data_IF_590448800616
#
_entry.id   IF_590448800616
#
_cell.length_a   1.000
_cell.length_b   1.000
_cell.length_c   1.000
_cell.angle_alpha   90.00
_cell.angle_beta   90.00
_cell.angle_gamma   90.00
#
_symmetry.space_group_name_H-M   'P 1'
#
loop_
_entity.id
_entity.type
_entity.pdbx_description
1 polymer ?
#
# COMPACT_ATOMS: atom_id res chain seq x y z
N UNK A 1 -29.31 11.60 -1.13
CA UNK A 1 -28.75 12.44 -0.05
C UNK A 1 -27.63 11.58 0.42
N UNK A 2 -26.59 12.48 0.55
CA UNK A 2 -25.39 12.17 0.70
C UNK A 2 -25.36 11.30 2.17
N UNK A 3 -24.24 10.28 2.77
CA UNK A 3 -24.47 9.44 3.58
C UNK A 3 -23.36 9.97 4.47
N UNK A 4 -23.42 10.21 5.78
CA UNK A 4 -22.27 10.83 6.87
C UNK A 4 -20.97 10.08 6.96
N UNK A 5 -20.49 11.02 7.04
CA UNK A 5 -18.65 9.39 7.25
C UNK A 5 -19.06 8.76 8.78
N UNK A 6 -18.93 7.52 8.53
CA UNK A 6 -18.84 6.52 9.82
C UNK A 6 -18.47 5.12 9.43
N UNK A 7 -19.22 3.93 10.09
CA UNK A 7 -19.05 2.57 9.67
C UNK A 7 -19.48 2.16 7.99
N UNK A 8 -20.80 3.22 7.81
CA UNK A 8 -21.11 2.50 6.68
C UNK A 8 -20.62 3.09 5.32
N UNK A 9 -19.77 3.84 5.83
CA UNK A 9 -18.87 3.80 4.69
C UNK A 9 -17.75 2.99 4.63
N UNK A 10 -17.34 2.36 5.56
CA UNK A 10 -16.19 1.06 5.76
C UNK A 10 -16.87 -0.06 4.81
N UNK A 11 -17.98 -0.31 5.41
CA UNK A 11 -18.58 -1.15 4.87
C UNK A 11 -18.41 -1.17 2.81
N UNK A 12 -19.59 0.05 2.63
CA UNK A 12 -19.30 0.26 1.58
C UNK A 12 -18.12 0.22 0.68
N UNK A 13 -17.05 0.82 1.25
CA UNK A 13 -15.76 0.99 0.70
C UNK A 13 -14.58 -0.85 0.59
N UNK A 14 -15.39 -1.79 1.42
CA UNK A 14 -15.56 -3.14 1.10
C UNK A 14 -16.25 -3.85 0.75
N UNK A 15 -17.01 -3.44 -0.04
CA UNK A 15 -18.33 -3.78 -1.45
C UNK A 15 -17.94 -3.51 -2.46
N UNK A 16 -17.65 -1.82 -2.71
CA UNK A 16 -17.34 -1.07 -3.88
C UNK A 16 -15.72 -0.64 -4.17
N UNK A 17 -15.07 -0.82 -3.42
CA UNK A 17 -13.97 -0.46 -3.28
C UNK A 17 -12.72 -1.21 -2.87
N UNK A 18 -12.42 -2.51 -3.56
CA UNK A 18 -11.49 -3.36 -2.72
C UNK A 18 -10.25 -2.99 -3.44
N UNK A 19 -9.47 -3.36 -2.89
CA UNK A 19 -7.64 -3.31 -2.91
C UNK A 19 -7.51 -4.60 -3.93
N UNK A 20 -6.58 -4.82 -5.24
CA UNK A 20 -6.28 -5.84 -5.77
C UNK A 20 -5.08 -6.23 -4.98
N UNK A 21 -4.98 -7.60 -5.03
CA UNK A 21 -3.57 -8.30 -4.95
C UNK A 21 -3.34 -9.28 -6.21
N UNK A 22 -3.95 -9.10 -7.24
CA UNK A 22 -3.57 -9.61 -8.55
C UNK A 22 -2.88 -9.08 -9.12
N UNK A 23 -1.48 -9.64 -10.06
CA UNK A 23 -0.13 -8.64 -10.57
C UNK A 23 -1.03 -8.28 -11.64
N UNK A 24 -2.23 -9.03 -12.09
CA UNK A 24 -2.98 -8.26 -13.61
C UNK A 24 -3.36 -6.60 -13.21
N UNK A 25 -3.38 -6.09 -11.96
CA UNK A 25 -3.58 -5.15 -11.81
C UNK A 25 -2.35 -4.15 -11.61
N UNK A 26 -1.22 -4.65 -12.25
CA UNK A 26 -0.11 -3.94 -11.99
C UNK A 26 -0.55 -3.29 -13.45
N UNK A 27 0.12 -1.79 -13.62
CA UNK A 27 0.89 -1.10 -15.06
C UNK A 27 1.99 -2.09 -15.49
N UNK A 28 1.65 -2.00 -16.97
CA UNK A 28 2.53 -3.53 -17.84
C UNK A 28 3.63 -3.12 -17.89
N UNK A 29 4.11 -1.96 -18.10
CA UNK A 29 5.58 -1.91 -17.37
C UNK A 29 6.19 -2.49 -16.12
N UNK A 30 5.55 -2.00 -15.25
CA UNK A 30 5.94 -2.47 -13.79
C UNK A 30 5.91 -4.02 -13.71
N UNK A 31 4.54 -4.00 -14.29
CA UNK A 31 4.25 -5.83 -14.10
C UNK A 31 5.30 -6.70 -14.79
N UNK A 32 6.16 -6.42 -15.75
CA UNK A 32 6.99 -7.47 -16.53
C UNK A 32 8.06 -7.33 -15.77
N UNK A 33 8.18 -6.31 -15.16
CA UNK A 33 10.00 -6.10 -13.63
C UNK A 33 9.20 -6.90 -12.61
N UNK A 34 7.99 -6.93 -12.44
CA UNK A 34 8.17 -7.64 -11.33
C UNK A 34 7.65 -8.76 -11.36
N UNK A 35 7.08 -9.33 -12.66
CA UNK A 35 7.14 -10.93 -12.80
C UNK A 35 8.52 -11.57 -13.10
N UNK A 36 9.88 -10.69 -13.49
CA UNK A 36 10.61 -11.35 -13.74
C UNK A 36 11.51 -11.18 -12.43
N UNK A 37 11.45 -10.37 -11.49
CA UNK A 37 12.14 -10.55 -10.32
C UNK A 37 11.50 -11.67 -9.35
N UNK A 38 10.12 -11.82 -9.23
CA UNK A 38 9.42 -12.68 -8.45
C UNK A 38 10.18 -14.58 -8.92
N UNK A 39 10.45 -14.37 -10.51
CA UNK A 39 10.78 -15.73 -11.16
C UNK A 39 12.17 -16.13 -10.40
N UNK A 40 13.22 -14.82 -10.86
CA UNK A 40 14.44 -14.75 -10.01
C UNK A 40 14.28 -15.45 -8.63
N UNK A 41 13.38 -15.10 -7.81
CA UNK A 41 13.27 -15.19 -6.88
C UNK A 41 13.32 -16.84 -6.08
N UNK A 42 12.10 -16.89 -6.63
CA UNK A 42 11.53 -18.44 -6.98
C UNK A 42 12.48 -19.33 -7.41
N UNK A 43 13.22 -19.11 -8.45
CA UNK A 43 14.15 -19.91 -8.84
C UNK A 43 15.20 -20.03 -8.05
N UNK A 44 15.31 -19.27 -6.94
CA UNK A 44 16.79 -19.27 -6.13
C UNK A 44 15.92 -20.37 -5.07
N UNK A 45 14.73 -20.64 -4.48
CA UNK A 45 14.59 -21.13 -3.41
C UNK A 45 13.77 -20.43 -2.42
N UNK A 46 13.20 -18.97 -2.81
CA UNK A 46 12.68 -17.75 -1.89
C UNK A 46 11.05 -18.26 -2.28
N UNK A 47 10.21 -18.03 -1.46
CA UNK A 47 8.85 -17.80 -1.79
C UNK A 47 8.24 -16.40 -1.18
N UNK A 48 7.45 -15.95 -2.08
CA UNK A 48 7.39 -14.31 -2.45
C UNK A 48 5.61 -15.01 -2.34
N UNK A 49 5.35 -14.01 -1.01
CA UNK A 49 3.59 -13.87 -1.08
C UNK A 49 2.89 -11.98 -1.52
N UNK A 50 2.19 -12.38 -1.60
CA UNK A 50 2.01 -10.97 -2.35
C UNK A 50 0.77 -10.08 -1.34
N UNK A 51 0.50 -8.94 -0.81
CA UNK A 51 -0.36 -9.11 -0.40
C UNK A 51 -1.43 -7.82 -0.59
N UNK A 52 -0.83 -7.20 -1.07
CA UNK A 52 -1.33 -6.03 -1.98
C UNK A 52 -0.73 -5.23 -3.32
N UNK A 53 -1.68 -4.82 -4.50
CA UNK A 53 -0.84 -4.14 -5.39
C UNK A 53 -1.69 -2.78 -6.06
N UNK A 54 -3.09 -3.04 -6.26
CA UNK A 54 -3.74 -2.12 -6.94
C UNK A 54 -4.58 -1.40 -5.62
N UNK A 55 -4.50 -0.02 -5.37
CA UNK A 55 -5.32 0.50 -4.58
C UNK A 55 -6.46 1.01 -5.03
N UNK A 56 -7.78 0.93 -4.67
CA UNK A 56 -8.88 1.36 -5.40
C UNK A 56 -8.28 2.95 -4.81
N UNK A 57 -8.47 3.91 -6.03
CA UNK A 57 -8.66 5.63 -5.67
C UNK A 57 -9.55 6.16 -4.70
N UNK A 58 -10.83 5.35 -4.66
CA UNK A 58 -11.80 5.86 -3.73
C UNK A 58 -11.57 5.14 -2.35
N UNK A 59 -11.34 4.05 -2.08
CA UNK A 59 -10.73 3.68 -0.94
C UNK A 59 -9.67 4.71 -0.18
N UNK A 60 -8.81 5.24 -1.23
CA UNK A 60 -7.34 5.81 -0.40
C UNK A 60 -8.38 6.84 -0.75
N UNK A 61 -9.18 7.77 -1.03
CA UNK A 61 -9.71 9.41 -0.74
C UNK A 61 -10.23 9.18 0.44
N UNK A 62 -11.26 7.70 0.90
CA UNK A 62 -11.32 7.77 2.28
C UNK A 62 -10.62 7.58 3.61
N UNK A 63 -9.66 6.68 2.97
CA UNK A 63 -8.39 6.56 4.26
C UNK A 63 -7.94 7.50 4.57
N UNK A 64 -7.55 8.59 3.13
CA UNK A 64 -6.66 10.14 3.43
C UNK A 64 -7.83 10.63 4.77
N UNK A 65 -9.07 11.00 4.46
CA UNK A 65 -9.71 12.11 4.63
C UNK A 65 -10.42 11.87 6.11
N UNK A 66 -9.98 10.74 6.04
CA UNK A 66 -11.13 9.88 7.56
C UNK A 66 -9.66 10.22 8.40
N UNK A 67 -8.67 9.68 8.00
CA UNK A 67 -7.42 10.08 8.85
C UNK A 67 -7.36 11.01 9.45
N UNK A 68 -7.02 12.42 8.06
CA UNK A 68 -6.85 13.67 8.48
C UNK A 68 -8.09 14.62 9.49
N UNK A 69 -9.62 14.18 9.25
CA UNK A 69 -10.39 14.64 9.99
C UNK A 69 -10.22 14.20 10.87
N UNK A 70 -10.29 12.89 11.42
CA UNK A 70 -10.67 11.99 13.08
C UNK A 70 -9.01 12.56 13.70
N UNK A 71 -7.76 12.96 13.11
CA UNK A 71 -6.24 13.47 13.29
C UNK A 71 -6.66 15.18 13.75
N UNK A 72 -7.85 15.86 13.23
CA UNK A 72 -7.97 17.69 13.03
C UNK A 72 -6.73 18.13 12.59
N UNK A 73 -6.33 17.43 12.02
CA UNK A 73 -5.36 17.94 11.19
C UNK A 73 -6.27 18.97 9.79
N UNK A 74 -7.25 18.36 9.47
CA UNK A 74 -8.13 19.27 8.28
C UNK A 74 -9.64 19.71 9.18
N UNK A 75 -10.29 20.49 8.62
CA UNK A 75 -11.67 20.53 8.42
C UNK A 75 -12.37 20.06 7.49
N UNK A 76 -13.09 19.30 8.46
CA UNK A 76 -14.32 18.55 7.40
C UNK A 76 -14.99 18.90 6.26
N UNK A 77 -14.55 20.33 6.03
CA UNK A 77 -15.17 20.87 4.89
C UNK A 77 -13.93 20.58 3.81
N UNK A 78 -12.55 20.81 3.82
CA UNK A 78 -11.81 20.36 3.49
C UNK A 78 -11.61 19.24 2.10
N UNK A 79 -12.30 18.20 2.31
CA UNK A 79 -12.16 16.94 1.41
C UNK A 79 -13.02 17.93 -0.04
N UNK A 80 -12.18 17.58 -0.91
CA UNK A 80 -12.76 17.83 -2.02
C UNK A 80 -14.07 16.66 -2.38
N UNK A 81 -14.81 16.91 -3.10
CA UNK A 81 -16.06 15.82 -3.87
C UNK A 81 -14.68 15.04 -4.70
N UNK A 82 -15.73 13.44 -4.89
CA UNK A 82 -15.10 12.18 -5.36
C UNK A 82 -16.27 11.56 -5.74
N UNK A 83 -15.91 11.39 -6.81
CA UNK A 83 -17.55 10.94 -7.92
C UNK A 83 -17.58 9.52 -7.50
N UNK A 84 -18.87 9.41 -6.87
CA UNK A 84 -19.01 8.17 -6.92
C UNK A 84 -18.45 7.47 -5.67
N UNK A 85 -18.46 8.35 -4.73
CA UNK A 85 -18.47 8.65 -3.28
C UNK A 85 -19.12 9.30 -2.53
N UNK A 86 -20.10 9.63 -2.32
CA UNK A 86 -21.25 10.68 -1.46
C UNK A 86 -21.64 10.57 -0.44
N UNK A 87 -19.98 11.00 0.44
CA UNK A 87 -19.46 10.72 1.87
C UNK A 87 -20.25 12.83 2.09
N UNK A 88 -21.06 12.71 2.81
CA UNK A 88 -20.65 13.66 4.02
C UNK A 88 -19.88 14.09 5.29
N UNK A 89 -19.08 14.42 5.01
CA UNK A 89 -17.82 14.83 5.81
C UNK A 89 -18.15 16.42 7.34
N UNK A 90 -18.87 16.72 7.23
CA UNK A 90 -19.33 18.07 8.17
C UNK A 90 -20.10 17.65 8.48
N UNK A 91 -20.76 17.15 9.65
CA UNK A 91 -22.28 16.99 10.02
C UNK A 91 -22.88 17.87 10.49
N UNK A 92 -21.93 19.61 10.33
CA UNK A 92 -22.72 20.17 11.22
C UNK A 92 -22.17 20.72 12.54
N UNK A 93 -21.59 19.79 13.18
CA UNK A 93 -20.77 19.69 14.48
C UNK A 93 -19.55 19.16 14.32
N UNK A 94 -18.24 20.01 14.73
CA UNK A 94 -17.11 19.54 14.94
C UNK A 94 -16.77 17.74 15.04
N UNK A 95 -17.32 18.02 15.98
CA UNK A 95 -17.04 16.84 17.29
C UNK A 95 -17.56 15.44 16.79
N UNK A 96 -19.02 15.40 16.12
CA UNK A 96 -19.26 14.32 15.68
C UNK A 96 -18.90 14.60 14.12
N UNK A 97 -18.17 15.32 13.11
CA UNK A 97 -17.79 14.95 12.01
C UNK A 97 -16.33 13.96 12.25
N UNK A 98 -15.49 14.67 13.62
CA UNK A 98 -14.32 14.05 14.12
C UNK A 98 -14.87 12.33 14.15
N UNK A 99 -15.51 12.62 15.09
CA UNK A 99 -16.08 11.25 15.86
C UNK A 99 -16.43 10.11 14.23
N UNK A 100 -17.45 10.79 13.30
CA UNK A 100 -17.71 9.63 12.18
C UNK A 100 -16.80 9.11 11.29
N UNK A 101 -15.66 10.17 11.32
CA UNK A 101 -13.82 9.74 10.46
C UNK A 101 -13.32 9.11 11.69
N UNK A 102 -13.33 8.65 12.54
CA UNK A 102 -12.72 8.01 13.57
C UNK A 102 -13.57 6.92 13.88
N UNK A 103 -14.72 6.45 13.27
CA UNK A 103 -15.10 5.32 13.24
C UNK A 103 -14.37 4.45 11.93
N UNK A 104 -14.35 4.99 10.98
CA UNK A 104 -13.82 4.91 9.39
C UNK A 104 -12.18 4.84 9.88
N UNK A 105 -11.43 5.36 10.42
CA UNK A 105 -10.29 5.06 10.62
C UNK A 105 -9.69 3.79 11.66
N UNK A 106 -11.06 3.61 12.68
CA UNK A 106 -10.96 1.95 13.40
C UNK A 106 -11.40 0.87 12.36
N UNK A 107 -12.53 1.21 11.67
CA UNK A 107 -12.84 0.50 10.58
C UNK A 107 -11.82 -0.27 9.77
N UNK A 108 -11.45 0.82 9.22
CA UNK A 108 -10.13 0.31 8.43
C UNK A 108 -9.04 0.00 8.70
N UNK A 109 -8.83 0.18 10.11
CA UNK A 109 -7.59 -0.17 10.72
C UNK A 109 -6.26 0.30 10.61
N UNK A 110 -6.84 1.88 10.10
CA UNK A 110 -5.53 2.99 9.70
C UNK A 110 -4.71 3.19 10.99
N UNK A 111 -3.20 2.86 10.98
CA UNK A 111 -2.54 3.15 11.92
C UNK A 111 -2.26 4.75 12.12
N UNK A 112 -2.57 5.53 13.67
CA UNK A 112 -2.76 7.23 13.63
C UNK A 112 -1.50 7.15 15.14
N UNK A 113 -1.34 8.21 15.46
CA UNK A 113 -0.27 8.40 16.19
C UNK A 113 -0.24 7.41 17.47
N UNK A 114 0.85 6.96 18.07
CA UNK A 114 2.13 7.28 17.97
C UNK A 114 2.63 6.41 16.57
N UNK A 115 2.23 5.23 16.44
CA UNK A 115 2.51 4.34 15.15
C UNK A 115 2.25 4.61 13.61
N UNK A 116 1.94 6.24 13.70
CA UNK A 116 2.24 7.07 12.23
C UNK A 116 1.33 7.80 11.94
N UNK A 117 2.20 8.85 12.01
CA UNK A 117 2.09 10.61 11.93
C UNK A 117 1.84 10.94 10.67
N UNK A 118 1.64 10.19 9.80
CA UNK A 118 1.33 10.69 8.39
C UNK A 118 -0.18 10.11 7.89
N UNK A 119 -1.19 10.22 7.11
CA UNK A 119 -2.30 9.94 6.36
C UNK A 119 -1.82 8.81 5.49
N UNK A 120 -2.79 7.98 5.04
CA UNK A 120 -2.62 7.48 3.65
C UNK A 120 -2.64 8.76 2.39
N UNK A 121 -1.70 8.20 1.88
CA UNK A 121 -1.48 8.92 0.61
C UNK A 121 -2.26 8.73 -0.71
N UNK A 122 -2.73 10.06 -1.07
CA UNK A 122 -3.37 10.17 -2.13
C UNK A 122 -3.08 9.79 -3.14
N UNK A 123 -1.66 10.25 -3.48
CA UNK A 123 -0.73 9.90 -4.90
C UNK A 123 0.47 8.87 -4.53
N UNK A 124 -0.26 7.58 -4.10
CA UNK A 124 0.92 6.27 -3.66
C UNK A 124 0.81 5.43 -5.47
N UNK A 125 2.31 5.11 -5.56
CA UNK A 125 2.25 4.41 -6.28
C UNK A 125 0.89 3.23 -6.50
N UNK A 126 0.64 2.44 -5.34
CA UNK A 126 -0.30 1.68 -5.39
C UNK A 126 -1.30 1.87 -6.03
N UNK A 127 -2.03 3.30 -6.34
CA UNK A 127 -3.46 3.70 -7.44
C UNK A 127 -3.37 3.57 -8.50
N UNK A 128 -1.96 3.75 -9.16
CA UNK A 128 -1.50 4.07 -10.25
C UNK A 128 -0.82 2.12 -10.90
N UNK A 129 -0.60 0.99 -9.98
CA UNK A 129 -0.24 0.13 -9.98
C UNK A 129 0.84 -0.04 -10.24
N UNK A 130 1.85 0.44 -9.68
CA UNK A 130 3.28 1.16 -9.40
C UNK A 130 4.26 0.67 -8.30
N UNK A 131 3.33 -0.14 -7.32
CA UNK A 131 3.56 -0.42 -6.44
C UNK A 131 3.25 -1.77 -5.85
N UNK A 132 3.66 -2.74 -5.22
CA UNK A 132 3.52 -4.17 -4.82
C UNK A 132 4.14 -4.77 -3.03
N UNK A 133 2.90 -4.77 -2.37
CA UNK A 133 3.50 -5.47 -0.90
C UNK A 133 3.38 -6.75 -1.22
N UNK A 134 4.98 -7.28 -0.88
CA UNK A 134 5.22 -8.05 -0.55
C UNK A 134 6.28 -9.09 0.67
N UNK A 135 5.83 -9.95 1.10
CA UNK A 135 6.90 -11.13 1.60
C UNK A 135 7.32 -11.78 1.25
N UNK A 136 8.33 -11.52 1.28
CA UNK A 136 9.85 -13.06 0.52
C UNK A 136 10.45 -13.77 1.93
N UNK A 137 10.30 -14.63 1.75
CA UNK A 137 11.18 -15.86 2.35
C UNK A 137 12.14 -16.65 2.00
N UNK A 138 13.00 -16.94 3.08
CA UNK A 138 13.91 -17.95 2.63
C UNK A 138 14.74 -18.70 3.56
N UNK A 139 15.69 -19.51 3.79
CA UNK A 139 16.46 -20.58 4.63
C UNK A 139 18.03 -20.49 4.06
N UNK A 140 18.80 -20.56 5.11
CA UNK A 140 20.20 -20.56 4.64
C UNK A 140 20.83 -19.27 3.64
N UNK A 141 21.71 -19.43 2.62
CA UNK A 141 22.42 -18.62 1.91
C UNK A 141 21.72 -19.10 0.70
N UNK A 142 20.82 -18.40 -0.39
CA UNK A 142 20.23 -18.73 -1.77
C UNK A 142 21.01 -17.51 -2.69
N UNK A 143 21.09 -18.29 -3.75
CA UNK A 143 21.69 -17.67 -4.90
C UNK A 143 20.83 -16.87 -6.18
N UNK A 144 20.83 -15.87 -6.19
CA UNK A 144 19.89 -15.15 -6.84
C UNK A 144 20.49 -14.36 -8.38
N UNK A 145 20.10 -14.74 -9.28
CA UNK A 145 20.20 -14.12 -10.27
C UNK A 145 19.69 -12.47 -10.72
N UNK A 146 20.60 -11.47 -11.02
CA UNK A 146 20.32 -9.96 -11.19
C UNK A 146 19.84 -9.87 -12.93
N UNK A 147 19.10 -8.74 -13.40
CA UNK A 147 18.65 -8.95 -14.49
C UNK A 147 19.70 -8.71 -15.24
N UNK A 148 20.98 -8.89 -15.21
CA UNK A 148 22.03 -8.30 -16.06
C UNK A 148 22.75 -9.92 -15.99
N UNK A 149 22.27 -10.58 -15.80
CA UNK A 149 22.77 -12.52 -15.53
C UNK A 149 23.99 -12.90 -14.68
N UNK A 150 24.29 -11.39 -13.56
CA UNK A 150 24.91 -12.07 -12.57
C UNK A 150 24.40 -12.75 -11.86
N UNK A 151 25.22 -13.15 -10.84
CA UNK A 151 24.65 -14.35 -9.91
C UNK A 151 25.45 -14.03 -8.20
N UNK A 152 24.79 -13.66 -7.42
CA UNK A 152 25.06 -13.16 -5.77
C UNK A 152 24.05 -14.26 -5.02
N UNK A 153 25.22 -14.59 -4.14
CA UNK A 153 25.16 -15.15 -2.75
C UNK A 153 24.14 -14.15 -2.05
N UNK A 154 22.82 -14.60 -1.47
CA UNK A 154 22.19 -13.64 -0.49
C UNK A 154 22.06 -14.54 0.53
N UNK A 155 22.39 -14.18 2.08
CA UNK A 155 22.24 -14.85 3.34
C UNK A 155 20.80 -14.45 3.93
N UNK A 156 20.96 -15.76 4.59
CA UNK A 156 19.32 -15.43 5.09
C UNK A 156 19.75 -14.19 6.31
N UNK A 157 18.51 -13.61 6.84
CA UNK A 157 18.08 -12.57 7.84
C UNK A 157 16.75 -12.98 8.02
N UNK A 158 16.85 -13.11 9.21
CA UNK A 158 15.70 -12.71 9.96
C UNK A 158 14.40 -11.31 9.77
N UNK A 159 14.66 -10.80 8.97
CA UNK A 159 14.30 -9.44 8.60
C UNK A 159 14.98 -9.31 6.83
N UNK A 160 14.10 -10.10 6.45
CA UNK A 160 13.92 -10.04 5.04
C UNK A 160 14.02 -8.29 4.31
N UNK A 161 13.51 -7.63 4.53
CA UNK A 161 13.41 -6.26 4.26
C UNK A 161 14.17 -5.56 4.48
N UNK A 162 15.63 -6.11 5.38
CA UNK A 162 16.52 -5.17 5.49
C UNK A 162 17.52 -5.75 4.73
N UNK A 163 17.50 -6.53 4.00
CA UNK A 163 18.65 -7.50 3.27
C UNK A 163 18.89 -6.52 1.90
N UNK A 164 20.35 -5.82 2.32
CA UNK A 164 20.50 -4.80 1.04
C UNK A 164 21.02 -5.67 -0.19
N UNK A 165 21.33 -7.01 0.01
CA UNK A 165 21.54 -7.82 -1.32
C UNK A 165 20.14 -8.02 -1.37
N UNK A 166 19.39 -8.24 -1.29
CA UNK A 166 18.09 -8.52 -2.07
C UNK A 166 17.42 -7.34 -2.60
N UNK A 167 17.99 -5.96 -1.97
CA UNK A 167 17.31 -4.95 -2.29
C UNK A 167 17.77 -4.51 -3.41
N UNK A 168 18.98 -4.81 -3.82
CA UNK A 168 20.16 -5.30 -4.96
C UNK A 168 19.49 -5.63 -6.34
N UNK A 169 19.23 -6.55 -5.47
CA UNK A 169 18.18 -7.65 -6.75
C UNK A 169 17.26 -7.13 -7.38
N UNK A 170 16.37 -6.84 -6.08
CA UNK A 170 15.16 -6.04 -6.34
C UNK A 170 15.32 -5.19 -7.40
N UNK A 171 16.53 -3.89 -7.33
CA UNK A 171 16.51 -2.65 -8.16
C UNK A 171 17.43 -3.21 -9.58
N UNK A 172 17.73 -3.99 -9.82
CA UNK A 172 18.46 -4.82 -11.02
C UNK A 172 16.84 -4.94 -11.96
N UNK A 173 16.01 -5.53 -11.27
CA UNK A 173 15.01 -5.60 -12.36
C UNK A 173 14.41 -4.22 -12.33
N UNK A 174 14.14 -3.30 -11.76
CA UNK A 174 13.79 -2.34 -11.99
C UNK A 174 12.75 -2.18 -10.07
N UNK A 175 12.75 -3.13 -9.61
CA UNK A 175 11.14 -3.23 -8.20
C UNK A 175 12.41 -2.96 -7.39
N UNK A 176 12.01 -1.64 -7.04
CA UNK A 176 12.78 -0.84 -5.78
C UNK A 176 12.28 -1.16 -4.33
N UNK A 177 12.77 -1.13 -3.59
CA UNK A 177 12.62 -1.30 -2.17
C UNK A 177 12.05 -0.18 -1.41
N UNK A 178 11.13 0.17 -0.73
CA UNK A 178 10.96 1.57 0.42
C UNK A 178 11.88 1.20 1.61
N UNK A 179 12.23 1.58 2.09
CA UNK A 179 12.97 1.08 3.72
C UNK A 179 12.36 1.47 5.30
N UNK A 180 11.22 2.88 4.93
CA UNK A 180 10.36 2.97 5.73
C UNK A 180 9.52 2.16 5.65
N UNK A 181 8.72 1.46 5.08
CA UNK A 181 7.17 0.88 4.73
C UNK A 181 8.18 -0.56 4.09
N UNK A 182 7.69 -1.70 5.49
CA UNK A 182 8.86 -2.66 5.22
C UNK A 182 8.12 -3.81 3.93
N UNK A 183 6.87 -3.91 4.12
CA UNK A 183 6.14 -4.57 2.75
C UNK A 183 6.43 -4.06 1.17
N UNK A 184 6.35 -2.94 1.10
CA UNK A 184 6.66 -2.26 0.20
C UNK A 184 7.89 -2.06 -1.06
N UNK A 185 6.80 -2.22 -2.50
CA UNK A 185 8.33 -2.34 -3.39
C UNK A 185 7.82 -1.56 -4.47
N UNK A 186 8.57 -0.76 -5.22
CA UNK A 186 7.64 0.45 -6.35
C UNK A 186 8.57 0.47 -7.47
N UNK A 187 8.17 0.83 -8.39
CA UNK A 187 9.29 1.32 -9.76
C UNK A 187 10.32 2.22 -9.21
N UNK A 188 10.10 3.31 -8.52
CA UNK A 188 10.90 4.12 -7.81
C UNK A 188 11.62 3.94 -6.18
N UNK A 189 10.97 3.20 -5.37
CA UNK A 189 10.94 2.91 -4.33
C UNK A 189 10.54 4.01 -3.01
N UNK A 190 9.39 4.19 -3.48
CA UNK A 190 8.53 5.73 -2.80
C UNK A 190 6.72 5.14 -2.64
#
# INVERSE_FOLDING_TARGET
MAQKSGRYWVAWANAHATNSADVNALDADFKAKVEAFIQALKAAGATVIIAAIRRNPKRAYLFHWAWMISQGKCAPGDPAPMQGVDIEWDHGDLKRSKAGAKEMVDGFGLAVPPASFNPPSLISNHINGQAIDMTITWTGTIRIRKKDGTVIDVPYQSNPDTNTLLQEVGASYGVKKLKTDRPHWSYNGK
#
